data_IF_408057061300
#
_entry.id   IF_408057061300
#
_cell.length_a   1.000
_cell.length_b   1.000
_cell.length_c   1.000
_cell.angle_alpha   90.00
_cell.angle_beta   90.00
_cell.angle_gamma   90.00
#
_symmetry.space_group_name_H-M   'P 1'
#
loop_
_entity.id
_entity.type
_entity.pdbx_description
1 polymer ?
#
# COMPACT_ATOMS: atom_id res chain seq x y z
N UNK A 1 5.89 5.15 10.74
CA UNK A 1 6.42 6.26 10.31
C UNK A 1 5.09 6.86 10.80
N UNK A 2 5.00 8.43 11.69
CA UNK A 2 4.49 9.72 11.54
C UNK A 2 3.92 9.92 10.29
N UNK A 3 3.03 10.46 10.21
CA UNK A 3 2.79 11.51 8.83
C UNK A 3 3.70 12.57 8.35
N UNK A 4 4.47 12.66 9.71
CA UNK A 4 5.30 13.99 9.73
C UNK A 4 6.74 13.59 9.17
N UNK A 5 7.00 12.52 9.68
CA UNK A 5 8.11 11.24 9.15
C UNK A 5 8.09 11.14 7.54
N UNK A 6 6.52 11.05 7.12
CA UNK A 6 6.80 10.65 5.95
C UNK A 6 6.58 11.63 5.32
N UNK A 7 6.36 13.08 5.51
CA UNK A 7 6.32 14.15 4.80
C UNK A 7 7.86 14.75 4.28
N UNK A 8 8.54 14.12 5.73
CA UNK A 8 9.76 14.18 5.18
C UNK A 8 10.47 13.85 4.61
N UNK A 9 10.38 12.39 4.25
CA UNK A 9 10.68 11.21 3.72
C UNK A 9 10.73 11.93 2.37
N UNK A 10 9.37 12.13 1.95
CA UNK A 10 9.05 12.29 0.90
C UNK A 10 10.00 13.90 0.26
N UNK A 11 9.96 15.03 1.10
CA UNK A 11 11.00 16.02 0.91
C UNK A 11 12.26 15.48 0.34
N UNK A 12 13.19 15.09 1.20
CA UNK A 12 13.95 14.45 0.65
C UNK A 12 14.48 13.84 -0.59
N UNK A 13 13.74 12.98 -0.65
CA UNK A 13 13.78 12.34 -1.87
C UNK A 13 13.07 13.29 -3.56
N UNK A 14 12.41 14.42 -3.51
CA UNK A 14 12.31 15.19 -4.28
C UNK A 14 13.18 16.02 -4.40
N UNK A 15 13.87 16.03 -3.01
CA UNK A 15 15.50 17.28 -3.35
C UNK A 15 16.88 16.01 -4.04
N UNK A 16 16.44 15.13 -3.98
CA UNK A 16 17.56 13.66 -4.51
C UNK A 16 16.34 13.65 -5.83
N UNK A 17 15.76 13.84 -6.46
CA UNK A 17 14.77 13.98 -7.94
C UNK A 17 15.48 14.93 -8.48
N UNK A 18 15.46 16.11 -7.67
CA UNK A 18 15.69 17.63 -8.06
C UNK A 18 17.25 18.07 -8.48
N UNK A 19 18.12 17.00 -8.01
CA UNK A 19 19.44 16.29 -8.34
C UNK A 19 19.65 15.95 -9.11
N UNK A 20 18.60 14.91 -9.96
CA UNK A 20 18.98 14.17 -11.39
C UNK A 20 19.48 14.93 -12.59
N UNK A 21 19.67 14.61 -13.35
CA UNK A 21 20.03 15.34 -14.82
C UNK A 21 18.42 15.39 -15.26
N UNK A 22 18.47 15.99 -16.42
CA UNK A 22 17.21 16.52 -17.26
C UNK A 22 16.89 15.18 -17.62
N UNK A 23 17.53 14.14 -18.13
CA UNK A 23 17.20 13.07 -19.00
C UNK A 23 16.48 11.94 -17.62
N UNK A 24 17.72 11.74 -16.57
CA UNK A 24 17.15 10.68 -15.15
C UNK A 24 16.07 11.31 -14.70
N UNK A 25 15.81 12.43 -14.49
CA UNK A 25 14.56 13.52 -13.88
C UNK A 25 13.39 13.23 -15.24
N UNK A 26 14.01 12.89 -16.30
CA UNK A 26 12.23 12.62 -17.08
C UNK A 26 11.88 11.43 -17.10
N UNK A 27 12.98 10.41 -16.72
CA UNK A 27 12.29 9.06 -16.71
C UNK A 27 11.64 8.52 -15.39
N UNK A 28 12.14 9.74 -14.34
CA UNK A 28 11.38 9.27 -13.02
C UNK A 28 10.10 9.32 -12.94
N UNK A 29 9.90 10.81 -13.42
CA UNK A 29 8.28 11.00 -13.59
C UNK A 29 7.50 10.42 -14.34
N UNK A 30 8.21 9.56 -15.20
CA UNK A 30 7.39 9.02 -16.33
C UNK A 30 7.55 7.41 -15.33
N UNK A 31 8.44 6.81 -14.50
CA UNK A 31 8.20 5.57 -13.87
C UNK A 31 7.19 6.01 -12.70
N UNK A 32 7.50 7.06 -12.09
CA UNK A 32 6.35 7.25 -10.33
C UNK A 32 5.34 7.85 -10.95
N UNK A 33 4.74 8.20 -12.16
CA UNK A 33 2.98 8.55 -12.34
C UNK A 33 2.38 7.49 -12.62
N UNK A 34 3.30 6.13 -12.98
CA UNK A 34 3.08 4.41 -13.02
C UNK A 34 2.35 4.29 -12.20
N UNK A 35 3.75 4.27 -11.27
CA UNK A 35 3.75 3.02 -10.01
C UNK A 35 2.87 3.73 -8.66
N UNK A 36 2.98 4.82 -8.72
CA UNK A 36 2.60 5.63 -7.54
C UNK A 36 0.82 5.13 -7.29
N UNK A 37 0.66 4.76 -6.08
CA UNK A 37 -0.76 4.25 -5.98
C UNK A 37 -1.82 5.51 -5.27
N UNK A 38 -3.38 5.38 -5.17
CA UNK A 38 -3.90 6.21 -4.83
C UNK A 38 -4.28 6.10 -3.42
N UNK A 39 -4.41 6.67 -2.66
CA UNK A 39 -4.90 6.58 -1.20
C UNK A 39 -6.29 5.88 -1.09
N UNK A 40 -7.45 6.61 -2.35
CA UNK A 40 -8.78 6.66 -1.99
C UNK A 40 -9.66 5.42 -2.50
N UNK A 41 -8.29 4.97 -3.77
CA UNK A 41 -8.60 3.22 -4.56
C UNK A 41 -8.46 2.82 -3.79
N UNK A 42 -7.65 2.81 -2.94
CA UNK A 42 -7.24 1.24 -1.39
C UNK A 42 -8.22 1.87 -0.59
N UNK A 43 -8.20 2.53 -0.48
CA UNK A 43 -9.73 2.63 1.01
C UNK A 43 -10.94 2.09 0.24
N UNK A 44 -11.26 1.96 -0.92
CA UNK A 44 -12.65 1.55 -1.72
C UNK A 44 -11.94 0.22 -1.64
N UNK A 45 -11.12 -0.40 -1.99
CA UNK A 45 -10.82 -1.91 -2.00
C UNK A 45 -11.10 -2.59 -0.81
N UNK A 46 -10.56 -1.80 0.21
CA UNK A 46 -10.78 -2.27 1.58
C UNK A 46 -12.15 -2.41 2.33
N UNK A 47 -12.78 -1.78 1.94
CA UNK A 47 -13.81 -1.42 2.20
C UNK A 47 -14.76 -2.45 1.43
N UNK A 48 -14.79 -2.34 0.17
CA UNK A 48 -15.54 -3.19 -1.11
C UNK A 48 -15.44 -4.68 -1.02
N UNK A 49 -13.99 -5.02 -0.56
CA UNK A 49 -13.33 -6.08 -0.41
C UNK A 49 -12.56 -6.15 1.11
N UNK A 50 -13.49 -6.09 2.22
CA UNK A 50 -12.65 -6.78 3.50
C UNK A 50 -12.04 -8.38 3.77
N UNK A 51 -12.43 -8.86 2.59
CA UNK A 51 -11.07 -10.14 2.25
C UNK A 51 -9.90 -9.99 1.98
N UNK A 52 -9.72 -8.68 1.56
CA UNK A 52 -8.09 -8.58 1.96
C UNK A 52 -7.21 -7.87 0.22
N UNK A 53 -8.06 -8.06 -0.95
CA UNK A 53 -8.17 -7.39 -2.16
C UNK A 53 -7.35 -5.96 -2.63
N UNK A 54 -7.13 -5.16 -1.19
CA UNK A 54 -6.48 -4.07 -1.00
C UNK A 54 -4.87 -4.52 -0.36
N UNK A 55 -4.57 -5.70 -0.44
CA UNK A 55 -3.09 -5.87 0.27
C UNK A 55 -2.72 -6.09 -1.63
N UNK A 56 -3.73 -7.16 -2.16
CA UNK A 56 -2.69 -7.06 -3.81
C UNK A 56 -2.71 -5.79 -4.23
N UNK A 57 -3.66 -4.64 -4.58
CA UNK A 57 -3.23 -3.30 -5.28
C UNK A 57 -2.08 -2.33 -4.57
N UNK A 58 -1.43 -3.12 -3.57
CA UNK A 58 0.30 -2.73 -2.90
C UNK A 58 1.20 -3.75 -2.97
N UNK A 59 0.55 -4.97 -4.23
CA UNK A 59 1.76 -6.09 -3.98
C UNK A 59 1.76 -7.31 -2.91
N UNK A 60 1.12 -6.71 -2.07
CA UNK A 60 1.59 -7.63 -0.69
C UNK A 60 0.50 -9.20 -1.31
N UNK A 61 0.84 -9.92 -2.01
CA UNK A 61 0.23 -10.97 -1.98
C UNK A 61 0.03 -12.26 -1.13
N UNK A 62 1.09 -12.39 -0.51
CA UNK A 62 0.84 -13.11 0.50
C UNK A 62 -0.27 -12.73 1.99
N UNK A 63 -0.46 -11.57 1.96
CA UNK A 63 -1.16 -10.85 3.47
C UNK A 63 -2.45 -10.68 2.61
N UNK A 64 -2.72 -10.99 1.12
CA UNK A 64 -3.82 -10.69 0.23
C UNK A 64 -4.34 -12.17 0.56
N UNK A 65 -3.91 -13.12 0.20
CA UNK A 65 -4.22 -14.80 0.52
C UNK A 65 -4.10 -15.56 1.51
N UNK A 66 -3.56 -14.92 2.92
CA UNK A 66 -3.76 -15.37 4.03
C UNK A 66 -5.11 -14.69 4.50
N UNK A 67 -5.34 -13.16 4.03
CA UNK A 67 -6.49 -12.77 4.15
C UNK A 67 -8.53 -12.92 3.91
N UNK A 68 -7.73 -13.80 2.74
CA UNK A 68 -8.93 -14.30 1.85
C UNK A 68 -9.10 -15.65 2.25
N UNK A 69 -7.91 -16.11 2.54
CA UNK A 69 -8.30 -18.15 3.25
C UNK A 69 -9.01 -18.18 4.47
N UNK A 70 -8.46 -17.09 5.27
CA UNK A 70 -9.29 -16.93 6.89
C UNK A 70 -10.85 -16.68 6.46
N UNK A 71 -11.07 -15.55 5.53
CA UNK A 71 -12.65 -15.00 5.57
C UNK A 71 -13.21 -16.07 4.71
N UNK A 72 -12.98 -16.81 3.56
CA UNK A 72 -13.53 -18.13 3.20
C UNK A 72 -13.54 -19.38 4.28
N UNK A 73 -12.75 -19.49 5.26
CA UNK A 73 -12.89 -19.99 6.56
C UNK A 73 -14.02 -19.81 7.28
N UNK A 74 -14.19 -18.47 7.37
CA UNK A 74 -15.28 -18.25 8.20
C UNK A 74 -15.78 -18.10 7.75
N UNK A 75 -16.38 -17.83 6.43
CA UNK A 75 -17.92 -18.12 5.72
C UNK A 75 -18.21 -19.73 5.85
N UNK A 76 -17.17 -20.19 5.32
CA UNK A 76 -17.46 -22.00 5.13
C UNK A 76 -17.85 -22.30 6.57
N UNK A 77 -17.79 -21.82 7.30
CA UNK A 77 -17.88 -22.47 8.87
C UNK A 77 -18.48 -21.26 10.02
N UNK A 78 -19.73 -20.53 9.16
CA UNK A 78 -20.36 -19.56 9.93
C UNK A 78 -21.69 -19.76 10.90
N UNK A 79 -22.06 -21.03 10.40
CA UNK A 79 -23.22 -21.67 11.59
C UNK A 79 -22.35 -22.05 13.03
N UNK A 80 -21.12 -21.97 13.05
CA UNK A 80 -20.65 -22.62 14.16
C UNK A 80 -19.47 -21.72 14.78
N UNK A 81 -18.65 -21.52 14.44
CA UNK A 81 -17.14 -20.22 15.67
C UNK A 81 -16.79 -19.16 14.31
N UNK A 82 -17.33 -19.45 12.87
CA UNK A 82 -17.07 -18.46 11.60
C UNK A 82 -17.11 -16.73 11.97
N UNK A 83 -18.68 -16.80 12.43
CA UNK A 83 -18.44 -15.00 13.22
C UNK A 83 -17.65 -14.72 13.70
N UNK A 84 -17.01 -15.45 14.59
CA UNK A 84 -16.11 -15.26 15.34
C UNK A 84 -14.86 -14.90 14.97
N UNK A 85 -14.75 -15.97 14.25
CA UNK A 85 -13.03 -15.91 13.22
C UNK A 85 -13.01 -14.05 12.21
N UNK A 86 -14.46 -14.36 11.38
CA UNK A 86 -14.85 -12.62 10.45
C UNK A 86 -14.56 -11.75 11.43
N UNK A 87 -15.01 -11.58 12.54
CA UNK A 87 -14.90 -10.62 13.85
C UNK A 87 -13.61 -9.87 14.21
N UNK A 88 -12.72 -11.32 14.17
CA UNK A 88 -11.23 -11.21 14.34
C UNK A 88 -10.57 -10.25 13.17
N UNK A 89 -10.82 -11.13 12.23
CA UNK A 89 -10.31 -10.79 11.21
C UNK A 89 -10.93 -9.09 10.33
N UNK A 90 -11.89 -8.55 10.89
CA UNK A 90 -12.73 -7.29 10.72
C UNK A 90 -11.96 -6.49 11.38
N UNK A 91 -11.46 -6.56 12.32
CA UNK A 91 -10.74 -6.03 13.68
C UNK A 91 -9.59 -5.50 13.73
N UNK A 92 -8.75 -6.46 12.64
CA UNK A 92 -7.31 -6.16 12.22
C UNK A 92 -7.56 -5.28 10.88
N UNK A 93 -8.32 -5.89 10.15
CA UNK A 93 -8.49 -5.21 8.86
C UNK A 93 -9.18 -3.48 8.95
N UNK A 94 -9.98 -3.46 9.78
CA UNK A 94 -10.82 -2.19 9.48
C UNK A 94 -9.82 -1.31 9.63
N UNK A 95 -8.91 -0.95 11.08
CA UNK A 95 -7.94 -0.21 11.29
C UNK A 95 -7.15 0.60 10.05
N UNK A 96 -6.89 -0.50 9.29
CA UNK A 96 -6.00 -0.22 8.01
C UNK A 96 -7.42 0.56 7.04
N UNK A 97 -7.95 0.58 7.08
CA UNK A 97 -9.02 2.05 6.58
C UNK A 97 -9.09 2.78 6.86
N UNK A 98 -8.86 3.61 7.75
CA UNK A 98 -8.41 4.93 8.52
C UNK A 98 -7.27 5.10 8.46
N UNK A 99 -5.91 4.04 8.04
CA UNK A 99 -4.84 4.42 7.98
C UNK A 99 -4.10 3.98 6.24
N UNK A 100 -5.08 4.05 5.28
CA UNK A 100 -5.42 4.56 3.94
C UNK A 100 -3.67 5.32 3.11
N UNK A 101 -4.08 6.53 3.81
CA UNK A 101 -3.23 7.82 3.25
C UNK A 101 -1.64 7.16 3.62
N UNK A 102 -1.52 7.39 5.16
CA UNK A 102 -0.28 6.67 5.23
C UNK A 102 0.34 5.29 4.81
N UNK A 103 -0.70 4.44 4.62
CA UNK A 103 0.28 3.12 4.25
C UNK A 103 0.47 3.01 2.37
N UNK A 104 -0.25 4.09 1.70
CA UNK A 104 -0.25 4.39 0.32
C UNK A 104 0.95 5.63 0.29
N UNK A 105 1.01 6.76 1.36
CA UNK A 105 2.13 7.03 1.22
C UNK A 105 3.19 6.64 1.70
N UNK A 106 3.58 5.87 2.64
CA UNK A 106 4.83 5.01 2.69
C UNK A 106 5.22 3.99 1.70
N UNK A 107 4.53 3.43 0.77
CA UNK A 107 4.58 2.80 -0.17
C UNK A 107 4.99 3.09 -1.74
N UNK A 108 4.12 4.93 -1.36
CA UNK A 108 4.63 6.08 -2.68
C UNK A 108 6.16 6.41 -2.54
N UNK A 109 6.51 6.66 -1.02
CA UNK A 109 7.82 6.93 -0.84
C UNK A 109 9.07 5.72 -1.17
N UNK A 110 8.44 4.54 -1.12
CA UNK A 110 9.38 3.69 -1.43
C UNK A 110 9.60 3.88 -2.51
N UNK A 111 8.49 3.25 -3.73
CA UNK A 111 8.10 3.96 -4.82
C UNK A 111 9.27 4.67 -5.02
N UNK A 112 9.47 5.50 -5.08
CA UNK A 112 10.43 7.19 -5.29
C UNK A 112 11.78 6.21 -5.39
N UNK A 113 11.74 6.06 -3.66
CA UNK A 113 13.27 5.70 -3.59
C UNK A 113 14.05 4.79 -4.58
N UNK A 114 12.94 3.38 -5.03
CA UNK A 114 13.25 2.58 -5.80
C UNK A 114 13.41 2.70 -6.96
N UNK A 115 12.81 3.99 -7.51
CA UNK A 115 13.44 4.62 -9.05
C UNK A 115 14.87 5.19 -9.12
N UNK A 116 14.75 6.03 -8.10
CA UNK A 116 16.25 7.04 -7.76
C UNK A 116 17.21 6.33 -7.74
N UNK A 117 17.15 4.97 -6.96
CA UNK A 117 18.23 4.21 -7.03
C UNK A 117 18.53 3.27 -7.91
N UNK A 118 17.64 2.91 -9.11
CA UNK A 118 17.74 2.09 -10.38
C UNK A 118 18.19 3.39 -11.37
N UNK A 119 17.79 4.70 -11.18
CA UNK A 119 18.66 5.59 -12.33
C UNK A 119 19.70 6.14 -11.84
N UNK A 120 20.48 5.95 -10.49
CA UNK A 120 21.68 6.53 -10.02
C UNK A 120 22.86 5.54 -10.15
N UNK A 121 22.28 4.02 -9.73
CA UNK A 121 23.17 2.59 -10.20
C UNK A 121 23.18 2.49 -11.43
N UNK A 122 22.30 3.26 -12.39
CA UNK A 122 23.02 3.10 -13.86
C UNK A 122 23.61 3.60 -14.64
#
# INVERSE_FOLDING_TARGET
>A
MTSEQLNAQEEQLRSEVNALSPEQRKLFYQQEKRLVKDPDTYAVLNWFFAAGLHHFYLGRFQRGAVNLTLMLIGILTIYSFGVFLIIVVLLIELPQLFKSQRIVHQYNNQVMADILKQLTDS
#
